data_IF_806970136690
#
_entry.id   IF_806970136690
#
_cell.length_a   1.000
_cell.length_b   1.000
_cell.length_c   1.000
_cell.angle_alpha   90.00
_cell.angle_beta   90.00
_cell.angle_gamma   90.00
#
_symmetry.space_group_name_H-M   'P 1'
#
loop_
_entity.id
_entity.type
_entity.pdbx_description
1 polymer ?
#
# COMPACT_ATOMS: atom_id res chain seq x y z
N UNK A 1 -24.91 -14.32 24.00
CA UNK A 1 -23.48 -14.75 23.48
C UNK A 1 -23.24 -13.08 23.57
N UNK A 2 -21.99 -13.06 23.83
CA UNK A 2 -21.27 -11.49 23.79
C UNK A 2 -20.41 -11.41 22.57
N UNK A 3 -20.77 -12.70 21.65
CA UNK A 3 -19.84 -12.79 20.33
C UNK A 3 -20.49 -12.89 19.47
N UNK A 4 -19.94 -12.37 17.98
CA UNK A 4 -20.71 -12.76 17.17
C UNK A 4 -19.56 -13.19 15.60
N UNK A 5 -19.94 -14.01 14.76
CA UNK A 5 -19.30 -14.93 14.22
C UNK A 5 -19.73 -15.32 13.05
N UNK A 6 -18.74 -15.82 12.03
CA UNK A 6 -18.99 -16.80 10.84
C UNK A 6 -18.06 -17.91 10.79
N UNK A 7 -18.51 -19.05 10.24
CA UNK A 7 -17.31 -20.11 9.90
C UNK A 7 -17.82 -20.26 8.18
N UNK A 8 -16.99 -20.41 7.42
CA UNK A 8 -17.43 -20.82 6.64
C UNK A 8 -16.18 -21.87 5.91
N UNK A 9 -16.67 -23.39 5.59
CA UNK A 9 -15.60 -24.53 5.52
C UNK A 9 -15.53 -24.47 4.01
N UNK A 10 -15.00 -25.07 2.93
CA UNK A 10 -15.22 -25.67 1.50
C UNK A 10 -13.66 -26.32 1.09
N UNK A 11 -14.25 -27.29 0.00
CA UNK A 11 -13.00 -27.75 -0.63
C UNK A 11 -13.40 -27.83 -2.00
N UNK A 12 -11.87 -27.36 -2.67
CA UNK A 12 -11.60 -26.86 -3.90
C UNK A 12 -12.43 -28.25 -4.40
N UNK A 13 -12.58 -28.05 -5.75
CA UNK A 13 -12.61 -29.09 -6.41
C UNK A 13 -11.93 -29.77 -7.69
N UNK A 14 -11.37 -30.95 -7.65
CA UNK A 14 -10.24 -31.18 -8.79
C UNK A 14 -10.39 -31.44 -10.01
N UNK A 15 -11.74 -31.40 -10.38
CA UNK A 15 -12.35 -31.03 -11.80
C UNK A 15 -12.07 -29.84 -12.41
N UNK A 16 -12.30 -29.03 -11.21
CA UNK A 16 -11.88 -27.24 -11.30
C UNK A 16 -10.82 -27.03 -11.49
N UNK A 17 -9.88 -27.15 -10.59
CA UNK A 17 -8.46 -26.38 -10.42
C UNK A 17 -7.43 -27.75 -10.72
N UNK A 18 -6.83 -26.80 -11.29
CA UNK A 18 -5.33 -27.88 -11.11
C UNK A 18 -4.67 -27.95 -10.48
N UNK A 19 -5.09 -27.65 -9.01
CA UNK A 19 -4.11 -28.14 -8.00
C UNK A 19 -5.14 -27.85 -6.47
N UNK A 20 -5.42 -28.77 -5.79
CA UNK A 20 -6.06 -28.10 -4.36
C UNK A 20 -5.73 -28.31 -3.52
N UNK A 21 -3.69 -28.62 -3.59
CA UNK A 21 -3.03 -28.38 -2.75
C UNK A 21 -2.82 -26.42 -2.58
N UNK A 22 -2.91 -25.81 -1.75
CA UNK A 22 -2.95 -24.64 -1.45
C UNK A 22 -1.37 -24.23 -0.89
N UNK A 23 -0.63 -23.27 -1.30
CA UNK A 23 0.65 -23.11 -1.52
C UNK A 23 0.73 -22.03 -0.28
N UNK A 24 1.20 -22.31 0.86
CA UNK A 24 1.58 -21.37 2.02
C UNK A 24 2.07 -19.72 2.07
N UNK A 25 3.38 -19.75 1.27
CA UNK A 25 3.83 -18.37 1.19
C UNK A 25 3.01 -17.44 0.33
N UNK A 26 1.98 -17.83 -0.35
CA UNK A 26 0.95 -17.40 -1.41
C UNK A 26 0.13 -16.40 -0.46
N UNK A 27 -0.73 -17.72 0.78
CA UNK A 27 -1.65 -17.44 1.37
C UNK A 27 -0.91 -16.06 2.45
N UNK A 28 0.17 -16.18 3.02
CA UNK A 28 0.64 -15.47 3.81
C UNK A 28 0.70 -14.23 3.27
N UNK A 29 1.97 -14.11 2.32
CA UNK A 29 2.12 -12.79 1.91
C UNK A 29 0.63 -12.25 1.54
N UNK A 30 -0.51 -12.99 0.90
CA UNK A 30 -1.66 -11.97 0.48
C UNK A 30 -2.69 -11.60 1.60
N UNK A 31 -2.52 -12.76 2.86
CA UNK A 31 -3.50 -11.92 4.43
C UNK A 31 -2.31 -11.17 4.88
N UNK A 32 -1.07 -10.93 4.85
CA UNK A 32 -0.03 -10.06 5.34
C UNK A 32 -0.35 -8.66 4.63
N UNK A 33 -0.41 -8.55 3.32
CA UNK A 33 -0.33 -7.32 2.53
C UNK A 33 -2.24 -7.06 2.90
N UNK A 34 -3.06 -8.06 3.26
CA UNK A 34 -4.38 -7.52 3.79
C UNK A 34 -4.30 -6.60 4.72
N UNK A 35 -3.60 -7.67 5.90
CA UNK A 35 -3.20 -6.81 7.14
C UNK A 35 -2.99 -6.08 7.21
N UNK A 36 -1.79 -5.34 6.39
CA UNK A 36 -1.52 -3.78 6.13
C UNK A 36 -2.66 -2.62 6.02
N UNK A 37 -3.10 -3.27 4.77
CA UNK A 37 -4.05 -2.03 4.31
C UNK A 37 -5.86 -2.10 5.57
N UNK A 38 -5.53 -3.09 5.97
CA UNK A 38 -6.99 -2.46 7.15
C UNK A 38 -6.35 -2.62 8.40
N UNK A 39 -6.08 -1.28 9.35
CA UNK A 39 -5.63 -1.18 10.23
C UNK A 39 -6.32 -1.88 11.31
N UNK A 40 -5.24 -2.26 12.30
CA UNK A 40 -6.00 -2.98 13.46
C UNK A 40 -6.71 -4.14 13.48
N UNK A 41 -6.62 -4.74 11.73
CA UNK A 41 -7.34 -6.03 11.17
C UNK A 41 -6.33 -7.17 12.14
N UNK A 42 -6.25 -7.85 12.43
CA UNK A 42 -5.86 -9.24 12.84
C UNK A 42 -6.13 -10.05 12.34
N UNK A 43 -5.26 -11.09 11.34
CA UNK A 43 -5.56 -12.08 10.87
C UNK A 43 -4.86 -13.46 11.48
N UNK A 44 -5.41 -14.26 10.99
CA UNK A 44 -4.22 -15.75 11.86
C UNK A 44 -4.92 -16.82 11.08
N UNK A 45 -3.29 -17.20 10.73
CA UNK A 45 -3.20 -18.27 9.37
C UNK A 45 -2.86 -19.20 9.81
N UNK A 46 -3.50 -20.50 9.85
CA UNK A 46 -2.98 -21.76 10.89
C UNK A 46 -3.06 -22.43 9.93
N UNK A 47 -1.59 -23.46 9.52
CA UNK A 47 -1.38 -24.37 8.80
C UNK A 47 -1.13 -26.08 9.58
N UNK A 48 -2.27 -26.98 9.65
CA UNK A 48 -2.71 -28.04 10.29
C UNK A 48 -1.91 -29.24 9.18
N UNK A 49 -1.77 -29.16 8.34
CA UNK A 49 -0.90 -30.37 7.76
C UNK A 49 0.38 -30.80 7.92
N UNK A 50 0.77 -30.34 8.68
CA UNK A 50 1.93 -30.83 9.70
C UNK A 50 1.34 -31.70 11.12
N UNK A 51 2.13 -32.51 11.89
CA UNK A 51 1.58 -32.88 13.45
C UNK A 51 2.09 -31.88 14.36
N UNK A 52 2.96 -30.66 14.21
CA UNK A 52 2.73 -29.42 14.47
C UNK A 52 2.15 -28.28 13.76
N UNK A 53 1.10 -27.58 14.28
CA UNK A 53 0.86 -26.74 13.11
C UNK A 53 1.46 -25.65 13.71
N UNK A 54 1.78 -24.92 12.01
CA UNK A 54 2.66 -23.94 11.74
C UNK A 54 1.19 -22.12 11.88
N UNK A 55 1.83 -21.41 12.57
CA UNK A 55 0.75 -20.39 13.21
C UNK A 55 1.59 -19.09 12.53
N UNK A 56 0.85 -18.29 11.84
CA UNK A 56 1.44 -16.94 11.80
C UNK A 56 0.10 -16.06 12.34
N UNK A 57 0.36 -14.54 12.60
CA UNK A 57 -0.34 -13.93 13.11
C UNK A 57 0.08 -12.44 12.88
N UNK A 58 -1.18 -11.42 11.89
CA UNK A 58 -0.97 -10.39 11.60
C UNK A 58 -1.93 -9.24 11.82
N UNK A 59 -1.25 -7.98 12.32
CA UNK A 59 -2.27 -7.41 13.08
C UNK A 59 -1.39 -6.03 13.08
N UNK A 60 -1.66 -4.92 12.56
CA UNK A 60 -0.65 -3.33 12.06
C UNK A 60 -1.79 -2.45 12.52
N UNK A 61 -1.32 -1.85 13.39
CA UNK A 61 -2.09 -0.81 13.69
C UNK A 61 -1.65 0.95 13.00
N UNK A 62 -0.65 0.91 12.53
CA UNK A 62 -0.24 1.76 11.35
C UNK A 62 -0.60 1.52 10.18
N UNK A 63 -1.45 0.42 9.85
CA UNK A 63 -1.60 0.02 8.47
C UNK A 63 -0.69 0.12 7.07
N UNK A 64 -1.15 1.23 6.23
CA UNK A 64 -0.14 1.15 4.93
C UNK A 64 1.28 2.40 5.62
N UNK A 65 1.04 2.85 6.48
CA UNK A 65 2.64 3.05 7.46
C UNK A 65 3.38 2.25 7.84
N UNK A 66 3.51 1.00 8.81
CA UNK A 66 4.05 -0.15 8.82
C UNK A 66 4.34 -0.74 7.74
N UNK A 67 3.24 -0.63 6.37
CA UNK A 67 3.22 -1.07 5.37
C UNK A 67 4.69 -0.64 4.30
N UNK A 68 4.93 0.37 4.33
CA UNK A 68 5.97 1.00 3.73
C UNK A 68 7.22 0.95 4.56
N UNK A 69 7.43 0.94 5.85
CA UNK A 69 7.83 0.86 6.84
C UNK A 69 9.08 -0.88 6.89
N UNK A 70 7.64 -1.60 6.11
CA UNK A 70 8.26 -3.17 5.98
C UNK A 70 8.74 -3.21 4.63
N UNK A 71 8.22 -2.24 3.57
CA UNK A 71 9.34 -2.36 2.13
C UNK A 71 10.10 -1.62 2.25
N UNK A 72 10.63 -1.12 3.13
CA UNK A 72 12.31 -0.06 3.62
C UNK A 72 13.00 -1.22 4.40
N UNK A 73 12.65 -2.20 4.75
CA UNK A 73 13.18 -2.73 5.33
C UNK A 73 14.46 -3.57 5.13
N UNK A 74 15.89 -3.10 5.69
CA UNK A 74 17.07 -3.35 5.14
C UNK A 74 17.77 -2.38 4.27
N UNK A 75 16.79 -1.07 3.97
CA UNK A 75 17.54 -0.54 3.11
C UNK A 75 17.60 0.79 4.14
N UNK A 76 18.55 2.03 3.58
CA UNK A 76 18.74 2.62 4.06
C UNK A 76 18.47 3.90 3.74
N UNK A 77 17.77 4.17 5.18
CA UNK A 77 17.12 5.25 5.33
C UNK A 77 17.67 6.58 5.16
N UNK A 78 17.67 7.60 4.90
CA UNK A 78 18.08 9.43 5.50
C UNK A 78 17.22 9.67 6.38
N UNK A 79 17.56 9.95 8.17
CA UNK A 79 17.04 10.10 8.83
C UNK A 79 15.72 11.32 8.99
N UNK A 80 16.10 12.42 7.73
CA UNK A 80 14.97 13.56 7.27
C UNK A 80 13.74 12.55 7.06
N UNK A 81 13.46 11.30 6.81
CA UNK A 81 12.86 10.14 5.98
C UNK A 81 12.57 9.16 7.10
N UNK A 82 13.03 9.24 7.95
CA UNK A 82 13.04 8.04 8.80
C UNK A 82 11.54 7.45 8.85
N UNK A 83 10.63 8.70 9.42
CA UNK A 83 8.82 8.08 9.80
C UNK A 83 8.25 9.01 7.94
N UNK A 84 7.55 7.75 7.85
CA UNK A 84 6.74 7.65 6.07
C UNK A 84 5.93 8.61 6.29
N UNK A 85 5.77 9.44 5.17
CA UNK A 85 4.79 10.86 4.83
C UNK A 85 3.84 10.31 5.05
N UNK A 86 2.00 10.27 5.78
CA UNK A 86 1.24 9.79 5.23
C UNK A 86 0.05 10.52 5.00
N UNK A 87 -0.41 10.59 3.77
CA UNK A 87 -1.56 11.64 3.16
C UNK A 87 -3.08 10.77 3.34
N UNK A 88 -3.70 11.28 3.63
CA UNK A 88 -5.27 10.98 3.76
C UNK A 88 -6.44 12.13 3.23
N UNK A 89 -7.14 11.60 2.71
CA UNK A 89 -8.37 12.53 2.05
C UNK A 89 -9.92 11.96 1.79
N UNK A 90 -10.88 12.45 2.11
CA UNK A 90 -11.72 12.17 1.60
C UNK A 90 -12.96 13.33 0.53
N UNK A 91 -13.17 12.77 -0.30
CA UNK A 91 -14.54 13.31 -1.15
C UNK A 91 -15.63 14.13 0.08
N UNK A 92 -15.43 15.39 -0.76
CA UNK A 92 -16.89 16.35 -0.01
C UNK A 92 -18.30 15.18 0.06
N UNK A 93 -18.83 15.34 1.61
CA UNK A 93 -20.14 14.53 1.75
C UNK A 93 -21.29 14.78 0.59
N UNK A 94 -20.97 16.03 0.19
CA UNK A 94 -22.19 16.20 -0.90
C UNK A 94 -22.13 15.83 -1.99
N UNK A 95 -20.34 15.51 -2.23
CA UNK A 95 -20.29 14.97 -3.74
C UNK A 95 -21.28 14.37 -4.60
N UNK A 96 -21.41 14.21 -5.93
CA UNK A 96 -22.48 12.79 -6.87
C UNK A 96 -21.64 11.37 -5.79
N UNK A 97 -22.39 10.85 -5.62
CA UNK A 97 -21.93 9.37 -5.47
C UNK A 97 -20.59 8.86 -6.57
N UNK A 98 -20.66 9.14 -8.06
CA UNK A 98 -19.33 9.40 -8.84
C UNK A 98 -18.14 9.71 -8.57
N UNK A 99 -18.25 10.56 -7.42
CA UNK A 99 -16.96 11.23 -6.95
C UNK A 99 -16.45 11.18 -5.67
N UNK A 100 -17.71 10.09 -5.06
CA UNK A 100 -17.30 9.77 -3.48
C UNK A 100 -15.96 9.21 -3.60
N UNK A 101 -15.34 8.94 -2.38
CA UNK A 101 -14.03 8.21 -2.39
C UNK A 101 -12.94 8.22 -1.35
N UNK A 102 -12.20 7.81 -0.66
CA UNK A 102 -11.39 8.10 0.12
C UNK A 102 -10.00 8.13 -0.66
N UNK A 103 -8.98 8.09 0.01
CA UNK A 103 -7.76 8.17 -0.52
C UNK A 103 -6.75 8.02 0.38
N UNK A 104 -5.74 7.21 0.79
CA UNK A 104 -4.76 7.10 1.66
C UNK A 104 -3.67 7.01 0.95
N UNK A 105 -2.49 7.59 1.52
CA UNK A 105 -1.04 6.90 0.54
C UNK A 105 -0.18 7.10 1.88
N UNK A 106 1.11 6.31 1.62
CA UNK A 106 2.17 6.70 2.58
C UNK A 106 3.64 6.35 1.78
N UNK A 107 4.53 7.14 1.92
CA UNK A 107 5.37 7.16 0.98
C UNK A 107 6.58 7.94 2.17
N UNK A 108 7.67 7.35 1.36
CA UNK A 108 9.04 7.34 2.10
C UNK A 108 10.17 6.82 0.94
N UNK A 109 11.18 8.01 1.27
CA UNK A 109 12.90 8.23 0.70
C UNK A 109 13.47 7.49 1.09
N UNK A 110 14.19 6.64 0.07
CA UNK A 110 15.55 5.83 0.69
C UNK A 110 16.94 5.90 0.02
N UNK A 111 17.83 5.82 -0.09
CA UNK A 111 19.51 5.93 -0.57
C UNK A 111 19.25 5.39 -1.95
N UNK A 112 18.35 3.90 -2.49
CA UNK A 112 18.48 3.67 -3.39
C UNK A 112 17.90 4.53 -4.95
N UNK A 113 18.13 3.33 -5.76
CA UNK A 113 17.58 4.24 -7.01
C UNK A 113 16.55 3.94 -7.96
N UNK A 114 15.87 2.96 -7.16
CA UNK A 114 14.61 2.34 -7.73
C UNK A 114 13.36 2.90 -7.15
N UNK A 115 12.41 3.08 -7.85
CA UNK A 115 11.08 3.58 -7.60
C UNK A 115 10.25 1.93 -7.07
N UNK A 116 9.56 2.06 -6.37
CA UNK A 116 8.91 0.77 -5.50
C UNK A 116 7.68 1.70 -5.18
N UNK A 117 6.17 1.30 -5.79
CA UNK A 117 4.98 2.07 -5.86
C UNK A 117 4.29 0.58 -5.96
N UNK A 118 3.27 0.52 -4.62
CA UNK A 118 2.18 -0.63 -4.86
C UNK A 118 1.05 0.55 -4.74
N UNK A 119 -0.22 0.31 -5.48
CA UNK A 119 -1.80 0.80 -5.97
C UNK A 119 -2.19 -0.28 -5.52
N UNK A 120 -3.40 0.20 -4.82
CA UNK A 120 -4.55 -0.76 -4.65
C UNK A 120 -5.90 0.18 -5.07
N UNK A 121 -7.20 -0.81 -4.44
CA UNK A 121 -8.54 -0.37 -5.15
C UNK A 121 -9.34 -1.44 -4.52
N UNK A 122 -9.85 -0.82 -2.99
CA UNK A 122 -11.14 -1.64 -2.37
C UNK A 122 -9.95 -2.65 -1.98
N UNK A 123 -8.84 -2.67 -1.24
CA UNK A 123 -7.69 -3.81 -1.24
C UNK A 123 -7.28 -4.36 -2.00
N UNK A 124 -8.09 -4.37 -3.41
CA UNK A 124 -7.11 -5.17 -4.69
C UNK A 124 -6.13 -4.57 -5.05
N UNK A 125 -4.93 -5.02 -4.75
CA UNK A 125 -3.66 -4.32 -5.68
C UNK A 125 -3.91 -4.18 -7.14
N UNK A 126 -3.44 -3.23 -7.91
CA UNK A 126 -3.29 -2.74 -8.85
C UNK A 126 -1.89 -2.36 -9.74
N UNK A 127 -1.71 -3.82 -9.81
CA UNK A 127 -0.12 -3.87 -10.45
C UNK A 127 0.41 -3.01 -12.00
N UNK A 128 -0.67 -2.74 -12.90
CA UNK A 128 -0.38 -1.85 -14.03
C UNK A 128 -0.85 -0.35 -13.70
N UNK A 129 -1.42 0.04 -12.41
CA UNK A 129 -1.60 1.47 -11.55
C UNK A 129 -3.03 1.36 -12.50
N UNK A 130 -3.41 2.97 -12.20
CA UNK A 130 -4.81 3.24 -12.61
C UNK A 130 -4.76 4.84 -12.52
N UNK A 131 -6.13 5.26 -12.80
CA UNK A 131 -6.46 6.75 -12.89
C UNK A 131 -5.94 7.58 -11.45
N UNK A 132 -5.79 6.76 -10.63
CA UNK A 132 -5.24 6.75 -8.73
C UNK A 132 -4.34 7.22 -8.69
N UNK A 133 -3.65 6.32 -9.37
CA UNK A 133 -1.96 6.30 -9.12
C UNK A 133 -1.64 7.63 -10.01
N UNK A 134 -2.00 7.90 -11.02
CA UNK A 134 -1.54 9.15 -12.00
C UNK A 134 -1.93 10.13 -11.62
N UNK A 135 -3.06 10.33 -11.04
CA UNK A 135 -3.51 11.49 -10.77
C UNK A 135 -2.66 11.82 -9.29
N UNK A 136 -2.35 10.65 -9.10
CA UNK A 136 -1.16 11.38 -7.25
C UNK A 136 -0.22 11.66 -7.74
N UNK A 137 0.63 10.92 -9.03
CA UNK A 137 1.87 11.11 -9.26
C UNK A 137 1.96 12.48 -10.08
N UNK A 138 0.69 12.93 -10.87
CA UNK A 138 0.50 14.26 -11.46
C UNK A 138 0.48 15.44 -10.24
N UNK A 139 -0.24 14.97 -9.20
CA UNK A 139 -0.20 16.33 -8.18
C UNK A 139 1.06 16.32 -7.65
N UNK A 140 1.72 15.37 -7.04
CA UNK A 140 2.79 15.20 -5.73
C UNK A 140 3.69 15.92 -7.05
N UNK A 141 3.97 15.84 -8.43
CA UNK A 141 5.57 16.53 -9.20
C UNK A 141 4.53 17.76 -9.11
N UNK A 142 3.73 18.35 -9.72
CA UNK A 142 3.11 19.66 -9.94
C UNK A 142 3.20 20.54 -8.19
N UNK A 143 3.15 19.79 -7.19
CA UNK A 143 2.74 20.43 -5.68
C UNK A 143 4.89 20.52 -5.44
N UNK A 144 5.62 19.45 -5.45
CA UNK A 144 7.33 19.43 -5.66
C UNK A 144 7.67 20.95 -6.20
N UNK A 145 7.59 20.78 -7.57
CA UNK A 145 7.68 21.79 -8.60
C UNK A 145 7.51 23.30 -8.13
N UNK A 146 6.39 23.38 -7.64
CA UNK A 146 5.65 24.85 -7.37
C UNK A 146 6.17 25.20 -5.88
N UNK A 147 6.62 24.49 -5.00
CA UNK A 147 7.05 24.42 -3.42
C UNK A 147 8.58 25.21 -3.91
N UNK A 148 9.63 24.39 -5.18
CA UNK A 148 10.37 24.35 -5.25
C UNK A 148 11.22 26.03 -5.86
N UNK A 149 9.88 25.92 -6.66
CA UNK A 149 9.71 27.68 -7.32
C UNK A 149 10.36 28.51 -6.34
N UNK A 150 8.60 28.27 -5.31
CA UNK A 150 8.63 29.30 -4.46
C UNK A 150 9.33 29.72 -3.52
N UNK A 151 10.31 28.60 -3.24
CA UNK A 151 11.87 29.08 -2.07
C UNK A 151 13.13 29.23 -3.18
N UNK A 152 12.83 29.38 -4.03
CA UNK A 152 13.82 29.81 -5.07
C UNK A 152 15.07 28.70 -5.81
N UNK A 153 14.75 27.49 -5.11
CA UNK A 153 15.26 26.27 -5.35
C UNK A 153 15.46 25.85 -6.84
N UNK A 154 14.42 26.10 -7.54
CA UNK A 154 14.57 25.84 -9.16
C UNK A 154 14.21 27.80 -9.50
N UNK A 155 15.24 28.19 -10.24
CA UNK A 155 15.19 29.29 -10.83
C UNK A 155 13.91 29.75 -11.73
N UNK A 156 13.59 30.95 -12.29
CA UNK A 156 12.44 30.70 -13.44
C UNK A 156 13.43 29.88 -14.97
N UNK A 157 14.38 29.92 -15.26
CA UNK A 157 14.64 29.29 -16.86
C UNK A 157 14.93 27.87 -16.27
N UNK A 158 14.99 27.45 -15.08
CA UNK A 158 15.11 25.86 -14.76
C UNK A 158 13.80 25.19 -15.20
N UNK A 159 14.05 23.72 -15.83
CA UNK A 159 13.83 23.05 -15.94
C UNK A 159 12.63 22.52 -15.07
N UNK A 160 11.32 22.59 -14.94
CA UNK A 160 10.52 21.60 -13.89
C UNK A 160 10.62 20.00 -14.21
N UNK A 161 11.10 19.95 -12.58
CA UNK A 161 11.19 18.19 -12.42
C UNK A 161 10.49 18.00 -13.02
N UNK A 162 10.80 16.22 -13.45
CA UNK A 162 10.05 15.24 -13.95
C UNK A 162 9.59 14.47 -12.94
N UNK A 163 8.11 13.88 -12.99
CA UNK A 163 7.65 12.31 -12.15
C UNK A 163 8.36 11.25 -12.03
N UNK A 164 9.47 10.75 -12.62
CA UNK A 164 10.24 10.08 -12.20
C UNK A 164 11.29 10.76 -11.74
N UNK A 165 12.12 12.34 -11.57
CA UNK A 165 13.13 12.51 -11.00
C UNK A 165 12.31 12.61 -9.22
N UNK A 166 11.12 13.24 -9.24
CA UNK A 166 10.50 13.52 -7.73
C UNK A 166 9.90 12.14 -7.26
N UNK A 167 9.55 10.93 -7.97
CA UNK A 167 9.45 9.48 -7.83
C UNK A 167 10.75 8.81 -7.28
N UNK A 168 12.26 8.73 -7.75
CA UNK A 168 13.01 8.52 -7.42
C UNK A 168 13.60 8.35 -6.39
N UNK A 169 14.01 7.18 -5.92
CA UNK A 169 14.51 6.14 -4.64
C UNK A 169 12.76 6.56 -3.65
N UNK A 170 11.83 6.72 -3.68
CA UNK A 170 10.75 6.60 -3.15
C UNK A 170 10.29 5.23 -2.89
N UNK A 171 9.64 4.96 -2.02
CA UNK A 171 8.53 3.72 -1.85
C UNK A 171 6.92 4.29 -1.39
N UNK A 172 5.81 3.97 -1.66
CA UNK A 172 5.02 4.42 -2.09
C UNK A 172 4.10 3.25 -2.11
N UNK A 173 2.78 3.32 -0.89
CA UNK A 173 1.60 2.47 -0.80
C UNK A 173 0.27 3.61 -0.93
N UNK A 174 -0.61 3.42 -1.54
CA UNK A 174 -2.21 4.34 -1.70
C UNK A 174 -2.98 3.13 -2.22
N UNK A 175 -4.39 3.34 -1.31
CA UNK A 175 -5.55 2.98 -1.27
C UNK A 175 -6.47 3.97 -1.40
N UNK A 176 -7.32 3.12 -2.16
CA UNK A 176 -8.75 4.36 -3.41
C UNK A 176 -9.77 3.11 -2.96
N UNK A 177 -10.93 3.77 -2.13
CA UNK A 177 -11.49 3.41 -1.29
C UNK A 177 -13.03 3.80 -2.25
#
# INVERSE_FOLDING_TARGET
SDSTGTTVSFWPDDEVFETCVYDFDTLHNRLQETAFLNKNLKIVLTDEREATPHVEEFCYEGGIIDFVKFLNDGKDVPEAFKEPIYIEGKSDPDAPVTKMGEVEVSLQWNSGYGENVMSFANDIYTPEGGMHLEGFRTALTRVINDYARKQNLLKEKDANLTGLQVLQSMIQCNTLE
#
